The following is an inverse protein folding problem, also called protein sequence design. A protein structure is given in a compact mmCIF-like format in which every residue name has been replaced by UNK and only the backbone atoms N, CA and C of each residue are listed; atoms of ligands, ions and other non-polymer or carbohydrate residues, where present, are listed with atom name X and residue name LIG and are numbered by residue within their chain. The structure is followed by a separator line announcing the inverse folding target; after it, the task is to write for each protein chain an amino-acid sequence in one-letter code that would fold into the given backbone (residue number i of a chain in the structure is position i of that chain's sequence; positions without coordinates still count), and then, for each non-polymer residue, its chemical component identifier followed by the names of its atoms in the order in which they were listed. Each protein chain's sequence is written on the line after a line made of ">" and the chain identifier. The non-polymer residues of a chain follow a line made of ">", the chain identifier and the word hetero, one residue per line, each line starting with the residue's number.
data_IF_608675917177
#
_entry.id   IF_608675917177
#
_cell.length_a   1.000
_cell.length_b   1.000
_cell.length_c   1.000
_cell.angle_alpha   90.00
_cell.angle_beta   90.00
_cell.angle_gamma   90.00
#
_symmetry.space_group_name_H-M   'P 1'
#
loop_
_entity.id
_entity.type
_entity.pdbx_description
1 polymer ?
#
# COMPACT_ATOMS: atom_id res chain seq x y z
N UNK A 1 -31.56 -11.39 6.99
CA UNK A 1 -30.72 -10.44 6.99
C UNK A 1 -29.95 -10.05 8.60
N UNK A 2 -28.97 -10.33 8.78
CA UNK A 2 -28.14 -10.43 9.93
C UNK A 2 -27.63 -9.28 10.05
N UNK A 3 -27.83 -8.03 10.36
CA UNK A 3 -27.05 -6.86 10.04
C UNK A 3 -25.89 -6.69 11.07
N UNK A 4 -25.53 -7.67 11.49
CA UNK A 4 -24.14 -7.66 12.52
C UNK A 4 -23.40 -7.89 12.32
N UNK A 5 -22.93 -8.28 10.96
CA UNK A 5 -21.88 -8.34 10.28
C UNK A 5 -21.39 -6.76 9.65
N UNK A 6 -22.28 -6.26 8.61
CA UNK A 6 -22.42 -4.93 8.38
C UNK A 6 -22.19 -3.43 9.34
N UNK A 7 -22.92 -3.68 10.53
CA UNK A 7 -22.55 -3.10 11.32
C UNK A 7 -21.28 -3.35 12.26
N UNK A 8 -20.68 -4.59 12.10
CA UNK A 8 -19.01 -4.50 12.78
C UNK A 8 -18.29 -4.16 11.83
N UNK A 9 -18.77 -3.98 10.29
CA UNK A 9 -17.68 -3.83 9.53
C UNK A 9 -17.49 -2.17 9.16
N UNK A 10 -19.02 -1.85 9.65
CA UNK A 10 -18.60 -0.12 9.63
C UNK A 10 -18.13 0.18 11.51
N UNK A 11 -18.00 -0.23 12.15
CA UNK A 11 -17.46 0.12 13.68
C UNK A 11 -15.94 0.16 13.02
N UNK A 12 -15.67 -0.94 12.63
CA UNK A 12 -14.35 -1.09 12.50
C UNK A 12 -13.60 0.04 11.30
N UNK A 13 -14.26 -0.23 10.60
CA UNK A 13 -13.77 0.18 9.14
C UNK A 13 -13.63 2.45 9.89
N UNK A 14 -14.80 3.12 10.67
CA UNK A 14 -15.04 4.09 11.48
C UNK A 14 -13.87 4.24 12.35
N UNK A 15 -13.50 3.35 12.98
CA UNK A 15 -12.34 3.28 13.89
C UNK A 15 -11.15 3.30 13.56
N UNK A 16 -11.26 2.60 12.16
CA UNK A 16 -9.97 2.42 11.20
C UNK A 16 -9.03 4.10 10.86
N UNK A 17 -10.62 4.76 9.75
CA UNK A 17 -10.33 5.94 9.29
C UNK A 17 -9.98 6.88 10.65
N UNK A 18 -10.63 6.70 11.75
CA UNK A 18 -10.64 8.42 12.83
C UNK A 18 -9.07 7.78 13.32
N UNK A 19 -8.53 6.38 13.46
CA UNK A 19 -7.32 6.46 14.21
C UNK A 19 -6.47 7.33 12.96
N UNK A 20 -6.07 6.43 11.46
CA UNK A 20 -5.44 7.37 10.74
C UNK A 20 -5.62 8.52 10.66
N UNK A 21 -6.68 9.42 10.77
CA UNK A 21 -6.77 10.83 10.99
C UNK A 21 -5.98 11.35 12.24
N UNK A 22 -6.40 10.88 13.10
CA UNK A 22 -5.64 10.85 14.13
C UNK A 22 -3.98 11.16 14.29
N UNK A 23 -3.54 10.43 13.63
CA UNK A 23 -2.26 9.95 13.31
C UNK A 23 -1.55 11.39 12.13
N UNK A 24 -2.83 11.06 11.07
CA UNK A 24 -1.93 12.51 10.38
C UNK A 24 -2.16 13.68 10.74
N UNK A 25 -3.24 14.42 11.56
CA UNK A 25 -3.62 15.16 12.43
C UNK A 25 -2.15 15.59 13.44
N UNK A 26 -1.66 14.41 13.91
CA UNK A 26 -0.55 14.38 14.90
C UNK A 26 0.86 14.58 13.93
N UNK A 27 0.90 14.20 12.67
CA UNK A 27 2.02 14.98 12.31
C UNK A 27 1.86 15.94 11.34
N UNK A 28 0.85 16.69 10.86
CA UNK A 28 0.99 17.70 9.99
C UNK A 28 0.99 18.33 11.28
N UNK A 29 0.46 18.68 12.62
CA UNK A 29 0.92 19.76 13.75
C UNK A 29 2.29 19.82 13.98
N UNK A 30 2.68 18.59 14.02
CA UNK A 30 4.26 18.38 14.11
C UNK A 30 5.26 18.90 13.13
N UNK A 31 5.01 18.86 11.68
CA UNK A 31 5.56 19.64 11.07
C UNK A 31 5.30 21.14 10.89
N UNK A 32 4.20 21.46 11.10
CA UNK A 32 3.93 22.93 11.14
C UNK A 32 4.43 23.68 12.69
N UNK A 33 4.76 23.12 13.88
CA UNK A 33 5.34 23.75 14.42
C UNK A 33 7.26 24.07 14.06
N UNK A 34 7.90 23.18 12.67
CA UNK A 34 9.04 23.58 12.24
C UNK A 34 8.56 24.96 12.14
N UNK A 35 10.21 25.52 11.53
CA UNK A 35 10.22 26.74 11.26
C UNK A 35 9.91 26.87 9.72
N UNK A 36 8.96 27.93 9.39
CA UNK A 36 8.79 28.87 8.31
C UNK A 36 9.87 28.91 7.32
N UNK A 37 10.09 28.31 5.98
CA UNK A 37 10.96 28.50 5.33
C UNK A 37 10.60 28.94 3.83
N UNK A 38 10.79 30.42 3.25
CA UNK A 38 10.22 30.75 2.13
C UNK A 38 11.06 29.31 1.34
N UNK A 39 9.64 29.21 0.23
CA UNK A 39 10.20 28.03 -1.35
C UNK A 39 9.66 28.66 -1.93
N UNK A 40 8.99 29.45 -2.06
CA UNK A 40 8.37 30.10 -3.43
C UNK A 40 9.57 30.42 -4.80
N UNK A 41 10.36 30.28 -5.06
CA UNK A 41 11.81 30.42 -5.63
C UNK A 41 11.51 28.84 -6.29
N UNK A 42 11.54 29.27 -7.58
CA UNK A 42 11.89 28.34 -8.61
C UNK A 42 10.74 27.33 -8.79
N UNK A 43 9.51 27.31 -8.89
CA UNK A 43 8.54 26.04 -8.23
C UNK A 43 8.66 25.08 -9.84
N UNK A 44 9.22 25.61 -11.00
CA UNK A 44 8.58 24.59 -11.82
C UNK A 44 9.56 23.71 -11.81
N UNK A 45 11.03 23.59 -11.35
CA UNK A 45 11.99 22.94 -11.36
C UNK A 45 12.02 21.94 -9.94
N UNK A 46 11.13 22.40 -8.70
CA UNK A 46 10.81 21.96 -7.61
C UNK A 46 9.31 20.64 -7.91
N UNK A 47 8.93 20.89 -9.17
CA UNK A 47 7.80 20.44 -9.20
C UNK A 47 8.27 19.11 -9.79
N UNK A 48 9.57 19.39 -10.75
CA UNK A 48 9.65 18.79 -11.85
C UNK A 48 10.69 17.59 -11.21
N UNK A 49 11.60 17.98 -10.62
CA UNK A 49 12.26 17.17 -9.37
C UNK A 49 11.86 16.24 -8.56
N UNK A 50 10.58 16.85 -8.03
CA UNK A 50 9.17 15.91 -7.44
C UNK A 50 8.90 14.91 -7.99
N UNK A 51 8.18 15.15 -9.51
CA UNK A 51 7.89 13.86 -10.34
C UNK A 51 8.72 13.18 -10.78
N UNK A 52 10.54 13.18 -10.62
CA UNK A 52 11.21 12.47 -11.21
C UNK A 52 11.25 12.11 -10.40
N UNK A 53 11.46 11.96 -8.58
CA UNK A 53 11.55 11.24 -7.91
C UNK A 53 10.60 10.50 -7.72
N UNK A 54 9.46 11.03 -6.88
CA UNK A 54 8.22 10.51 -6.61
C UNK A 54 7.62 9.40 -7.45
N UNK A 55 7.28 10.01 -8.55
CA UNK A 55 6.56 9.70 -9.66
C UNK A 55 7.64 8.26 -10.67
N UNK A 56 8.51 9.28 -10.98
CA UNK A 56 9.67 8.73 -11.82
C UNK A 56 10.80 7.48 -11.23
N UNK A 57 10.41 7.36 -9.92
CA UNK A 57 11.13 6.30 -9.29
C UNK A 57 13.26 6.42 -9.62
N UNK A 58 13.10 7.52 -9.83
CA UNK A 58 14.49 7.57 -10.89
C UNK A 58 15.77 6.76 -9.72
N UNK A 59 15.79 6.93 -8.86
CA UNK A 59 16.53 6.48 -7.31
C UNK A 59 16.83 4.66 -7.78
N UNK A 60 15.40 4.27 -7.83
CA UNK A 60 15.41 2.83 -7.94
C UNK A 60 15.65 2.15 -9.43
N UNK A 61 15.74 2.86 -10.47
CA UNK A 61 16.65 2.25 -11.47
C UNK A 61 17.93 1.73 -11.30
N UNK A 62 18.65 2.80 -10.22
CA UNK A 62 20.05 2.11 -10.47
C UNK A 62 20.01 0.52 -9.77
N UNK A 63 18.96 0.27 -9.43
CA UNK A 63 19.36 -1.31 -8.94
C UNK A 63 17.99 -2.02 -9.44
N UNK A 64 18.24 -2.72 -10.73
CA UNK A 64 17.18 -3.01 -11.78
C UNK A 64 16.49 -3.97 -10.71
N UNK A 65 16.78 -5.20 -10.10
CA UNK A 65 15.86 -5.82 -9.35
C UNK A 65 15.39 -5.78 -8.35
N UNK A 66 15.97 -4.42 -7.80
CA UNK A 66 14.85 -3.95 -6.61
C UNK A 66 13.77 -3.03 -7.34
N UNK A 67 14.02 -2.27 -8.43
CA UNK A 67 13.47 -1.58 -9.09
C UNK A 67 11.82 -1.68 -9.92
N UNK A 68 12.54 -3.40 -10.36
CA UNK A 68 11.19 -4.54 -11.18
C UNK A 68 10.37 -4.80 -9.78
N UNK A 69 11.33 -5.20 -9.23
CA UNK A 69 10.35 -5.63 -7.83
C UNK A 69 9.15 -4.47 -7.32
N UNK A 70 9.49 -3.18 -7.08
CA UNK A 70 8.60 -2.54 -6.14
C UNK A 70 7.91 -2.16 -7.24
N UNK A 71 7.97 -1.59 -8.71
CA UNK A 71 6.98 -1.26 -9.95
C UNK A 71 6.12 -2.24 -10.06
N UNK A 72 6.30 -3.56 -9.37
CA UNK A 72 5.41 -4.47 -9.46
C UNK A 72 4.35 -4.48 -8.54
N UNK A 73 4.91 -4.00 -7.29
CA UNK A 73 4.32 -3.83 -5.89
C UNK A 73 3.62 -2.32 -6.15
N UNK A 74 4.12 -1.34 -6.78
CA UNK A 74 3.25 0.07 -6.59
C UNK A 74 1.90 -0.08 -7.90
N UNK A 75 2.39 -0.43 -9.35
CA UNK A 75 1.27 -1.09 -9.91
C UNK A 75 0.06 -1.63 -9.00
N UNK A 76 0.36 -2.89 -8.78
CA UNK A 76 -0.48 -3.99 -7.97
C UNK A 76 -1.10 -2.86 -7.00
N UNK A 77 -0.82 -2.13 -6.32
CA UNK A 77 -1.23 -1.47 -5.38
C UNK A 77 -2.31 0.13 -5.68
N UNK A 78 -1.65 0.37 -7.34
CA UNK A 78 -2.40 1.19 -8.05
C UNK A 78 -4.24 0.48 -7.76
N UNK A 79 -4.00 -0.76 -8.66
CA UNK A 79 -4.67 -1.57 -9.30
C UNK A 79 -5.54 -1.99 -8.30
N UNK A 80 -5.14 -2.62 -6.77
CA UNK A 80 -6.00 -3.00 -6.25
C UNK A 80 -7.04 -2.13 -5.01
N UNK A 81 -6.52 -0.87 -4.95
CA UNK A 81 -7.31 0.43 -4.88
C UNK A 81 -8.71 -0.02 -5.40
N UNK A 82 -9.37 0.00 -6.63
CA UNK A 82 -10.62 0.21 -7.27
C UNK A 82 -11.15 -1.13 -6.43
N UNK A 83 -10.83 -2.19 -6.23
CA UNK A 83 -11.35 -3.45 -5.49
C UNK A 83 -11.44 -3.16 -3.78
N UNK A 84 -10.48 -2.79 -3.57
CA UNK A 84 -10.96 -2.15 -2.07
C UNK A 84 -11.98 -0.94 -1.76
N UNK A 85 -12.46 -0.61 -2.86
CA UNK A 85 -13.67 0.29 -3.30
C UNK A 85 -14.87 -0.46 -3.50
N UNK A 86 -14.55 -1.56 -4.05
CA UNK A 86 -15.85 -2.96 -4.38
C UNK A 86 -16.14 -3.34 -2.78
N UNK A 87 -14.93 -3.48 -1.62
CA UNK A 87 -15.03 -4.73 -0.98
C UNK A 87 -15.60 -3.60 0.32
N UNK A 88 -15.15 -2.02 0.58
CA UNK A 88 -16.19 -1.30 0.87
C UNK A 88 -17.26 -1.32 0.95
N UNK A 89 -17.91 -0.77 0.03
CA UNK A 89 -19.25 -0.98 -0.80
C UNK A 89 -20.02 -1.80 -0.61
N UNK A 90 -19.35 -3.31 -0.68
CA UNK A 90 -19.89 -4.65 -0.28
C UNK A 90 -20.34 -4.88 0.91
N UNK A 91 -19.17 -4.32 1.76
CA UNK A 91 -18.92 -4.66 3.39
C UNK A 91 -20.07 -3.61 4.01
N UNK A 92 -20.37 -2.85 3.74
CA UNK A 92 -21.36 -1.26 4.29
C UNK A 92 -22.82 -1.66 4.07
N UNK A 93 -22.86 -2.02 2.75
CA UNK A 93 -24.39 -2.45 1.94
C UNK A 93 -24.95 -4.03 2.22
N UNK A 94 -23.90 -4.87 2.12
CA UNK A 94 -24.50 -6.37 2.05
C UNK A 94 -24.25 -6.83 0.55
N UNK A 95 -23.73 -5.74 -0.34
CA UNK A 95 -23.92 -6.26 -2.00
C UNK A 95 -22.36 -7.31 -1.89
N UNK A 96 -22.80 -7.73 -2.80
CA UNK A 96 -21.67 -9.04 -3.62
C UNK A 96 -21.46 -8.47 -5.04
N UNK A 97 -20.30 -8.08 -4.99
CA UNK A 97 -20.10 -7.66 -6.54
C UNK A 97 -20.66 -6.39 -6.77
N UNK A 98 -20.61 -5.29 -6.25
CA UNK A 98 -20.90 -4.24 -7.02
C UNK A 98 -20.72 -3.80 -8.50
N UNK A 99 -19.59 -4.23 -8.92
CA UNK A 99 -18.98 -3.38 -10.21
C UNK A 99 -19.18 -5.10 -11.31
N UNK A 100 -19.77 -6.15 -10.72
CA UNK A 100 -20.12 -7.16 -11.53
C UNK A 100 -20.97 -6.26 -13.21
N UNK A 101 -21.40 -5.15 -13.20
CA UNK A 101 -22.40 -4.58 -13.67
C UNK A 101 -21.39 -4.58 -15.00
N UNK A 102 -20.36 -3.84 -14.72
CA UNK A 102 -19.29 -4.06 -16.52
C UNK A 102 -18.75 -5.29 -17.01
N UNK A 103 -19.37 -6.58 -16.14
CA UNK A 103 -19.43 -7.34 -17.36
C UNK A 103 -18.29 -7.88 -17.69
N UNK A 104 -18.03 -8.05 -18.63
CA UNK A 104 -16.46 -8.61 -19.32
C UNK A 104 -14.86 -7.77 -19.10
N UNK A 105 -15.50 -6.33 -19.00
CA UNK A 105 -14.33 -5.64 -18.55
C UNK A 105 -14.18 -6.08 -16.94
N UNK A 106 -15.22 -6.54 -15.94
CA UNK A 106 -15.00 -6.78 -14.86
C UNK A 106 -14.38 -8.37 -14.41
N UNK A 107 -14.63 -9.29 -14.85
CA UNK A 107 -14.27 -10.56 -15.70
C UNK A 107 -12.60 -10.30 -15.47
N UNK A 108 -12.27 -9.40 -16.97
CA UNK A 108 -10.60 -9.10 -16.64
C UNK A 108 -10.13 -7.98 -15.69
N UNK A 109 -11.02 -7.31 -15.02
CA UNK A 109 -10.05 -6.73 -14.21
C UNK A 109 -9.70 -7.88 -12.28
N UNK A 110 -11.05 -8.38 -12.32
CA UNK A 110 -10.75 -9.67 -11.04
C UNK A 110 -9.39 -10.46 -11.59
N UNK A 111 -9.43 -11.22 -12.92
CA UNK A 111 -8.60 -11.76 -13.31
C UNK A 111 -7.01 -11.67 -13.27
N UNK A 112 -6.57 -9.79 -13.58
CA UNK A 112 -5.68 -9.53 -13.27
C UNK A 112 -5.38 -9.21 -12.05
N UNK A 113 -6.61 -9.01 -10.91
CA UNK A 113 -6.28 -8.38 -9.78
C UNK A 113 -5.36 -9.08 -9.07
N UNK A 114 -5.69 -10.84 -8.79
CA UNK A 114 -5.24 -12.16 -8.50
C UNK A 114 -3.27 -12.49 -9.30
N UNK A 115 -3.57 -12.22 -10.46
CA UNK A 115 -1.75 -12.05 -10.77
C UNK A 115 -1.51 -11.30 -10.25
N UNK A 116 -1.99 -9.98 -9.90
CA UNK A 116 -1.11 -8.75 -9.87
C UNK A 116 -0.72 -8.92 -8.17
N UNK A 117 -1.88 -9.62 -7.39
CA UNK A 117 -2.03 -9.83 -5.74
C UNK A 117 -0.66 -11.07 -5.90
N UNK A 118 -0.63 -11.91 -6.58
CA UNK A 118 0.46 -12.59 -6.61
C UNK A 118 1.66 -12.37 -6.83
N UNK A 119 2.16 -11.62 -7.95
CA UNK A 119 3.32 -10.99 -7.85
C UNK A 119 3.23 -10.20 -6.83
N UNK A 120 2.61 -9.38 -6.33
CA UNK A 120 3.01 -8.51 -4.78
C UNK A 120 3.34 -9.70 -4.08
N UNK A 121 2.69 -10.53 -3.72
CA UNK A 121 3.25 -11.38 -2.33
C UNK A 121 4.61 -11.86 -3.02
N UNK A 122 5.42 -12.53 -4.01
CA UNK A 122 6.75 -12.84 -4.29
C UNK A 122 7.47 -11.55 -4.13
N UNK A 123 6.74 -10.42 -4.57
CA UNK A 123 8.12 -9.33 -4.40
C UNK A 123 8.14 -9.21 -3.27
N UNK A 124 7.01 -8.64 -2.22
CA UNK A 124 7.57 -8.19 -0.84
C UNK A 124 8.09 -9.24 0.07
N UNK A 125 7.96 -10.60 -0.92
CA UNK A 125 8.64 -12.05 0.03
C UNK A 125 10.06 -11.88 -0.22
N UNK A 126 10.34 -11.09 -1.32
CA UNK A 126 12.23 -11.39 -1.72
C UNK A 126 12.65 -9.91 -1.21
N UNK A 127 11.81 -9.23 -1.03
CA UNK A 127 12.37 -7.97 -0.13
C UNK A 127 12.65 -8.35 1.56
N UNK A 128 11.55 -9.15 2.11
CA UNK A 128 11.54 -9.75 3.20
C UNK A 128 12.73 -10.62 3.41
N UNK A 129 13.54 -11.46 2.52
CA UNK A 129 14.25 -12.23 2.30
C UNK A 129 15.62 -11.35 2.62
N UNK A 130 15.93 -10.29 1.54
CA UNK A 130 17.12 -9.29 1.24
C UNK A 130 17.38 -8.87 2.33
N UNK A 131 15.96 -8.62 3.70
CA UNK A 131 16.19 -7.71 4.69
C UNK A 131 17.05 -8.81 5.74
N UNK A 132 16.02 -10.11 6.13
CA UNK A 132 16.41 -10.70 6.87
C UNK A 132 17.12 -11.76 6.64
N UNK A 133 17.58 -12.64 5.58
CA UNK A 133 18.39 -13.71 5.44
C UNK A 133 19.39 -13.56 4.60
N UNK A 134 19.58 -12.51 3.64
CA UNK A 134 21.13 -11.56 3.02
C UNK A 134 21.53 -11.08 3.79
N UNK A 135 20.77 -10.16 4.59
CA UNK A 135 21.79 -9.79 5.75
C UNK A 135 22.52 -8.14 4.68
N UNK A 136 22.14 -7.32 3.99
CA UNK A 136 22.95 -6.55 3.38
C UNK A 136 23.39 -5.73 4.40
N UNK A 137 24.72 -5.43 4.55
CA UNK A 137 25.06 -4.67 5.57
C UNK A 137 24.54 -2.89 5.74
N UNK A 138 23.99 -2.24 4.77
CA UNK A 138 22.95 -1.22 4.85
C UNK A 138 22.01 -1.53 5.49
N UNK A 139 21.62 -2.84 5.71
CA UNK A 139 20.37 -2.77 6.75
C UNK A 139 20.64 -3.52 8.46
N UNK A 140 21.63 -3.60 8.39
CA UNK A 140 22.25 -4.02 9.34
C UNK A 140 23.77 -3.13 10.35
N UNK A 141 23.86 -2.03 10.15
CA UNK A 141 24.11 -1.40 10.45
C UNK A 141 23.61 -0.61 11.81
N UNK A 142 24.60 0.51 12.80
CA UNK A 142 24.14 0.17 14.05
C UNK A 142 23.11 1.21 13.69
N UNK A 143 22.60 1.96 13.02
CA UNK A 143 21.42 2.97 12.40
C UNK A 143 20.34 2.76 12.29
N UNK A 144 20.22 1.22 12.03
CA UNK A 144 19.13 0.44 11.47
C UNK A 144 18.42 -0.11 13.03
N UNK A 145 18.95 0.07 14.23
CA UNK A 145 18.74 -1.07 15.46
C UNK A 145 17.31 -0.36 15.51
N UNK A 146 16.06 -1.33 15.94
CA UNK A 146 15.04 -0.76 16.68
C UNK A 146 13.65 -0.37 15.66
N UNK A 147 13.23 1.21 15.31
CA UNK A 147 12.63 1.52 14.76
C UNK A 147 12.38 1.29 13.47
N UNK A 148 14.00 1.71 12.74
CA UNK A 148 13.73 1.93 11.78
C UNK A 148 13.32 0.30 10.64
N UNK A 149 14.11 -0.56 11.35
CA UNK A 149 14.07 -2.07 10.87
C UNK A 149 12.82 -2.57 11.14
N UNK A 150 12.50 -2.34 12.34
CA UNK A 150 10.79 -2.78 12.48
C UNK A 150 9.75 -2.08 11.86
N UNK A 151 9.61 -0.88 11.45
CA UNK A 151 8.82 -0.22 10.64
C UNK A 151 9.01 -1.01 9.32
N UNK A 152 10.32 -1.09 8.68
CA UNK A 152 10.08 -1.76 7.34
C UNK A 152 9.71 -3.19 7.23
N UNK A 153 10.08 -3.96 8.52
CA UNK A 153 9.30 -5.02 8.16
C UNK A 153 8.17 -4.97 8.87
N UNK A 154 7.36 -4.31 9.58
CA UNK A 154 6.24 -4.57 10.01
C UNK A 154 5.29 -3.80 8.61
N UNK A 155 5.58 -2.99 7.80
CA UNK A 155 4.92 -2.80 6.23
C UNK A 155 4.88 -3.76 5.19
N UNK A 156 5.87 -5.09 5.41
CA UNK A 156 6.11 -6.09 4.63
C UNK A 156 5.28 -7.07 5.49
N UNK A 157 5.18 -7.22 6.28
CA UNK A 157 4.70 -8.37 7.16
C UNK A 157 2.89 -7.79 6.87
N UNK A 158 2.56 -6.32 7.04
CA UNK A 158 0.78 -6.63 6.55
C UNK A 158 0.55 -7.06 5.22
N UNK A 159 1.77 -6.09 4.23
CA UNK A 159 1.15 -6.35 3.12
C UNK A 159 1.51 -8.17 2.83
N UNK A 160 1.92 -9.00 3.03
CA UNK A 160 2.37 -10.05 2.68
C UNK A 160 0.90 -10.68 3.29
N UNK A 161 0.67 -10.37 4.45
CA UNK A 161 -1.20 -10.69 4.88
C UNK A 161 -2.59 -9.95 4.12
N UNK A 162 -1.93 -8.77 4.18
CA UNK A 162 -3.00 -8.06 3.57
C UNK A 162 -3.08 -8.66 1.62
N UNK A 163 -2.11 -9.09 1.00
CA UNK A 163 -2.30 -9.99 -0.05
C UNK A 163 -2.70 -11.65 0.31
N UNK A 164 -2.51 -12.16 0.94
CA UNK A 164 -2.44 -13.71 1.42
C UNK A 164 -4.26 -13.47 1.46
N UNK A 165 -4.67 -12.25 2.42
CA UNK A 165 -6.50 -12.72 2.89
C UNK A 165 -6.75 -12.43 1.68
N UNK A 166 -6.52 -11.43 0.44
CA UNK A 166 -6.88 -11.59 -0.65
C UNK A 166 -7.07 -12.20 -1.48
N UNK A 167 -6.35 -13.00 -1.66
CA UNK A 167 -6.31 -13.95 -2.87
C UNK A 167 -6.94 -15.36 -2.28
N UNK A 168 -7.13 -15.33 -0.70
CA UNK A 168 -8.27 -16.29 -0.44
C UNK A 168 -9.36 -15.64 -0.53
N UNK A 169 -9.71 -14.75 0.01
CA UNK A 169 -11.26 -13.89 -0.40
C UNK A 169 -11.19 -14.67 -1.47
N UNK A 170 -11.01 -14.24 -2.85
CA UNK A 170 -11.19 -14.22 -4.09
C UNK A 170 -11.05 -16.09 -4.39
N UNK A 171 -10.35 -16.72 -3.83
CA UNK A 171 -10.75 -18.23 -3.94
C UNK A 171 -11.46 -19.01 -3.19
N UNK A 172 -12.55 -18.22 -2.34
CA UNK A 172 -13.69 -18.59 -1.53
C UNK A 172 -14.98 -18.13 -2.18
N UNK A 173 -14.76 -17.38 -3.20
CA UNK A 173 -15.83 -16.59 -3.53
C UNK A 173 -16.58 -17.85 -4.23
#
# INVERSE_FOLDING_TARGET
>A
MNYLDNIAFAVILIVGIGFFTKNIKKISRNIKLGKDIDRKDNANKRWNNMVMIALGQSKMVKRPIAGILHIIVYVGFIIINIEVLEIIIDGLFGTHRVFSIFGGVYNFLIGSFEILAFLVLISVTVFWLRRMVVRIPRFWNKEMKGWPKNDALYILYFEMVLMSLFLIMNATD
#
